data_IF_240417192096
#
_entry.id   IF_240417192096
#
_cell.length_a   1.000
_cell.length_b   1.000
_cell.length_c   1.000
_cell.angle_alpha   90.00
_cell.angle_beta   90.00
_cell.angle_gamma   90.00
#
_symmetry.space_group_name_H-M   'P 1'
#
loop_
_entity.id
_entity.type
_entity.pdbx_description
1 polymer ?
#
# COMPACT_ATOMS: atom_id res chain seq x y z
N UNK A 1 9.13 84.08 11.15
CA UNK A 1 9.84 82.98 10.49
C UNK A 1 10.42 81.91 11.79
N UNK A 2 9.82 80.90 12.14
CA UNK A 2 9.28 79.79 11.07
C UNK A 2 10.85 78.84 11.89
N UNK A 3 11.12 77.85 12.82
CA UNK A 3 9.85 76.75 12.76
C UNK A 3 11.08 75.84 13.37
N UNK A 4 10.56 74.86 14.43
CA UNK A 4 10.58 73.58 15.00
C UNK A 4 11.88 72.79 14.99
N UNK A 5 11.78 72.00 15.61
CA UNK A 5 12.94 70.83 15.90
C UNK A 5 12.89 69.71 14.93
N UNK A 6 13.39 68.69 14.79
CA UNK A 6 13.42 66.96 14.05
C UNK A 6 14.84 66.88 14.62
N UNK A 7 14.63 65.83 15.68
CA UNK A 7 15.08 64.39 16.51
C UNK A 7 15.34 63.80 15.67
N UNK A 8 16.43 62.62 15.13
CA UNK A 8 16.68 62.10 14.23
C UNK A 8 16.76 60.91 14.70
N UNK A 9 15.20 59.98 14.58
CA UNK A 9 14.55 58.84 15.21
C UNK A 9 15.21 57.63 14.10
N UNK A 10 15.82 57.23 13.95
CA UNK A 10 15.59 56.04 13.16
C UNK A 10 14.71 54.52 13.74
N UNK A 11 14.01 54.45 13.01
CA UNK A 11 12.78 53.27 13.56
C UNK A 11 13.66 51.86 13.41
N UNK A 12 13.79 51.06 14.72
CA UNK A 12 14.20 49.75 14.20
C UNK A 12 13.70 49.00 13.57
N UNK A 13 14.22 48.02 12.44
CA UNK A 13 13.58 47.32 11.85
C UNK A 13 12.68 45.83 12.59
N UNK A 14 11.17 46.03 11.93
CA UNK A 14 10.06 44.90 12.22
C UNK A 14 10.68 43.86 11.49
N UNK A 15 11.78 42.85 12.25
CA UNK A 15 11.85 41.50 12.11
C UNK A 15 10.25 40.78 12.59
N UNK A 16 9.18 40.93 11.63
CA UNK A 16 8.35 40.15 12.07
C UNK A 16 8.64 38.56 12.36
N UNK A 17 8.71 38.60 13.76
CA UNK A 17 8.66 37.44 14.31
C UNK A 17 6.84 36.49 13.34
N UNK A 18 7.24 35.84 12.77
CA UNK A 18 6.16 35.02 11.84
C UNK A 18 5.75 34.23 13.30
N UNK A 19 4.71 33.82 13.44
CA UNK A 19 4.26 33.02 14.18
C UNK A 19 4.39 31.57 13.97
N UNK A 20 5.20 30.51 14.82
CA UNK A 20 5.57 29.25 14.34
C UNK A 20 4.51 28.60 13.47
N UNK A 21 3.01 28.81 13.90
CA UNK A 21 2.12 28.46 13.22
C UNK A 21 1.96 28.63 11.72
N UNK A 22 2.27 29.66 10.92
CA UNK A 22 2.86 30.55 9.81
C UNK A 22 3.64 29.63 9.23
N UNK A 23 5.32 29.58 9.84
CA UNK A 23 5.81 28.66 9.19
C UNK A 23 6.02 27.56 9.18
N UNK A 24 5.20 26.82 10.12
CA UNK A 24 4.83 25.35 9.54
C UNK A 24 4.02 25.30 8.59
N UNK A 25 3.04 25.90 8.76
CA UNK A 25 2.11 25.82 7.23
C UNK A 25 2.79 26.10 6.00
N UNK A 26 3.90 27.41 5.62
CA UNK A 26 4.81 27.93 4.48
C UNK A 26 5.62 26.82 4.02
N UNK A 27 6.47 26.18 5.29
CA UNK A 27 6.99 24.66 5.01
C UNK A 27 6.17 23.41 4.48
N UNK A 28 5.22 23.26 4.67
CA UNK A 28 3.95 22.40 4.59
C UNK A 28 3.36 23.08 3.00
N UNK A 29 3.44 23.72 2.28
CA UNK A 29 2.68 24.69 1.18
C UNK A 29 4.16 24.53 0.22
N UNK A 30 5.74 24.70 1.08
CA UNK A 30 6.76 24.44 -0.26
C UNK A 30 7.20 23.29 -0.39
N UNK A 31 7.09 22.30 0.43
CA UNK A 31 7.11 20.63 0.27
C UNK A 31 5.72 20.26 -0.44
N UNK A 32 4.91 20.42 -0.96
CA UNK A 32 4.14 19.82 -1.96
C UNK A 32 4.63 20.07 -3.58
N UNK A 33 5.51 21.36 -3.60
CA UNK A 33 6.25 21.32 -4.60
C UNK A 33 7.15 19.85 -5.36
N UNK A 34 7.58 18.83 -4.61
CA UNK A 34 8.27 17.99 -5.08
C UNK A 34 8.44 17.01 -5.85
N UNK A 35 6.41 16.92 -5.96
CA UNK A 35 6.21 15.58 -7.20
C UNK A 35 5.42 16.38 -8.14
N UNK A 36 6.69 16.28 -8.70
CA UNK A 36 6.17 17.38 -10.31
C UNK A 36 4.46 16.27 -10.85
N UNK A 37 3.74 16.39 -11.09
CA UNK A 37 2.69 15.77 -11.75
C UNK A 37 2.80 15.38 -13.28
N UNK A 38 2.89 14.20 -13.60
CA UNK A 38 2.80 13.58 -14.93
C UNK A 38 1.86 14.66 -15.91
N UNK A 39 2.55 14.73 -17.07
CA UNK A 39 1.44 15.33 -17.88
C UNK A 39 0.39 14.78 -18.18
N UNK A 40 0.61 13.89 -18.33
CA UNK A 40 -0.28 12.65 -19.05
C UNK A 40 -1.25 12.17 -17.58
N UNK A 41 -2.55 12.18 -17.63
CA UNK A 41 -3.78 11.61 -16.77
C UNK A 41 -4.01 10.02 -17.37
N UNK A 42 -4.16 10.16 -18.45
CA UNK A 42 -4.62 8.96 -19.38
C UNK A 42 -4.06 7.82 -20.41
N UNK A 43 -4.14 6.92 -20.28
CA UNK A 43 -3.82 6.11 -21.41
C UNK A 43 -4.21 6.84 -22.53
N UNK A 44 -3.48 7.56 -23.57
CA UNK A 44 -4.23 7.63 -24.61
C UNK A 44 -3.23 7.86 -25.84
N UNK A 45 -3.16 6.51 -26.07
CA UNK A 45 -2.62 6.18 -27.04
C UNK A 45 -3.62 6.48 -28.70
N UNK A 46 -1.78 6.64 -29.53
CA UNK A 46 -2.34 7.32 -30.59
C UNK A 46 -2.24 6.56 -31.73
N UNK A 47 -1.42 5.63 -31.54
CA UNK A 47 -1.38 4.48 -32.87
C UNK A 47 -2.74 3.48 -32.77
N UNK A 48 -3.06 3.17 -33.70
CA UNK A 48 -4.28 2.46 -34.13
C UNK A 48 -4.55 0.62 -33.39
N UNK A 49 -3.24 -0.08 -33.34
CA UNK A 49 -3.35 -0.82 -32.79
C UNK A 49 -3.66 -1.28 -30.99
N UNK A 50 -3.96 0.13 -29.97
CA UNK A 50 -4.14 0.25 -29.19
C UNK A 50 -5.97 0.51 -29.25
N UNK A 51 -6.41 0.96 -30.30
CA UNK A 51 -7.68 1.30 -30.42
C UNK A 51 -8.67 -0.56 -30.83
N UNK A 52 -8.13 -1.04 -30.67
CA UNK A 52 -8.39 -2.26 -30.83
C UNK A 52 -9.78 -2.96 -29.85
N UNK A 53 -11.04 -4.14 -30.03
CA UNK A 53 -11.40 -4.05 -29.35
C UNK A 53 -11.42 -5.06 -28.17
N UNK A 54 -11.89 -4.69 -27.20
CA UNK A 54 -11.19 -6.21 -25.74
C UNK A 54 -9.78 -5.43 -24.95
N UNK A 55 -8.76 -5.02 -26.42
CA UNK A 55 -7.45 -4.90 -25.90
C UNK A 55 -7.19 -4.47 -24.21
N UNK A 56 -6.06 -5.27 -23.85
CA UNK A 56 -5.98 -4.89 -22.52
C UNK A 56 -4.29 -5.13 -22.37
N UNK A 57 -3.46 -4.29 -21.20
CA UNK A 57 -2.19 -4.87 -20.98
C UNK A 57 -2.56 -5.69 -19.11
N UNK A 58 -1.36 -6.61 -19.33
CA UNK A 58 -1.67 -7.20 -18.00
C UNK A 58 0.06 -7.94 -18.09
N UNK A 59 0.73 -7.86 -16.56
CA UNK A 59 1.79 -9.28 -16.43
C UNK A 59 1.82 -10.41 -17.22
N UNK A 60 2.54 -10.86 -17.92
CA UNK A 60 2.82 -12.54 -18.74
C UNK A 60 2.57 -13.37 -16.97
N UNK A 61 1.67 -14.39 -17.07
CA UNK A 61 1.93 -15.46 -15.70
C UNK A 61 3.33 -15.78 -15.77
N UNK A 62 3.83 -16.31 -16.66
CA UNK A 62 5.16 -17.24 -16.07
C UNK A 62 6.21 -16.02 -16.19
N UNK A 63 6.51 -14.94 -17.39
CA UNK A 63 7.98 -14.32 -17.64
C UNK A 63 7.62 -13.20 -16.39
N UNK A 64 6.15 -12.74 -16.34
CA UNK A 64 6.15 -11.06 -15.86
C UNK A 64 6.13 -10.16 -16.42
N UNK A 65 6.41 -10.23 -17.54
CA UNK A 65 6.45 -9.24 -18.51
C UNK A 65 5.16 -8.24 -18.89
N UNK A 66 5.69 -7.17 -19.06
CA UNK A 66 4.46 -6.95 -19.38
C UNK A 66 3.82 -6.72 -21.36
N UNK A 67 2.52 -7.62 -21.22
CA UNK A 67 2.10 -7.58 -22.40
C UNK A 67 0.73 -7.23 -22.77
N UNK A 68 0.58 -6.86 -24.19
CA UNK A 68 -0.54 -6.23 -24.27
C UNK A 68 -1.42 -7.61 -25.13
N UNK A 69 -2.15 -7.68 -24.54
CA UNK A 69 -3.36 -8.83 -25.23
C UNK A 69 -4.82 -8.56 -26.00
N UNK A 70 -4.56 -8.71 -27.19
CA UNK A 70 -5.75 -8.07 -28.18
C UNK A 70 -6.31 -9.76 -28.75
N UNK A 71 -7.62 -9.40 -29.02
CA UNK A 71 -8.15 -10.32 -30.28
C UNK A 71 -7.65 -10.17 -31.73
N UNK A 72 -7.43 -11.10 -32.09
CA UNK A 72 -6.80 -11.11 -33.86
C UNK A 72 -8.24 -12.09 -34.61
N UNK A 73 -8.77 -11.79 -35.11
CA UNK A 73 -10.31 -12.82 -35.41
C UNK A 73 -10.85 -13.79 -34.19
N UNK A 74 -10.55 -14.75 -33.73
CA UNK A 74 -10.53 -15.70 -33.11
C UNK A 74 -9.73 -16.18 -32.28
N UNK A 75 -8.50 -15.67 -32.58
CA UNK A 75 -7.45 -15.65 -31.62
C UNK A 75 -6.75 -14.77 -30.64
N UNK A 76 -6.47 -15.11 -29.41
CA UNK A 76 -6.13 -14.47 -28.41
C UNK A 76 -4.57 -14.35 -28.35
N UNK A 77 -3.91 -13.15 -28.57
CA UNK A 77 -2.87 -12.74 -29.00
C UNK A 77 -2.02 -12.05 -27.47
N UNK A 78 -1.00 -12.60 -27.17
CA UNK A 78 -0.15 -11.63 -26.31
C UNK A 78 0.96 -11.47 -26.58
N UNK A 79 1.49 -9.73 -26.69
CA UNK A 79 2.16 -9.35 -27.45
C UNK A 79 3.38 -8.63 -26.14
N UNK A 80 4.57 -9.05 -26.19
CA UNK A 80 5.90 -8.68 -25.19
C UNK A 80 5.84 -6.97 -25.91
N UNK A 81 6.20 -6.23 -25.25
CA UNK A 81 6.41 -4.93 -25.75
C UNK A 81 7.05 -4.69 -26.58
N UNK A 82 8.33 -5.63 -26.82
CA UNK A 82 9.40 -5.45 -28.06
C UNK A 82 8.97 -5.68 -29.13
N UNK A 83 8.47 -7.01 -29.21
CA UNK A 83 7.79 -7.47 -30.24
C UNK A 83 6.34 -6.28 -31.16
N UNK A 84 5.69 -5.59 -29.91
CA UNK A 84 4.39 -4.78 -30.63
C UNK A 84 5.53 -3.69 -30.96
N UNK A 85 6.66 -3.09 -30.63
CA UNK A 85 6.97 -2.04 -30.75
C UNK A 85 7.46 -2.27 -32.18
N UNK A 86 8.60 -3.32 -32.51
CA UNK A 86 9.10 -3.85 -33.80
C UNK A 86 8.06 -4.02 -34.86
N UNK A 87 6.42 -5.03 -34.61
CA UNK A 87 5.78 -4.74 -35.39
C UNK A 87 5.00 -4.07 -35.90
N UNK A 88 4.32 -3.27 -35.05
CA UNK A 88 4.04 -1.90 -35.43
C UNK A 88 4.34 -0.79 -35.92
N UNK A 89 5.81 -0.15 -35.50
CA UNK A 89 6.73 0.61 -35.91
C UNK A 89 6.45 1.65 -34.83
N UNK A 90 6.48 1.07 -34.11
CA UNK A 90 6.07 2.17 -32.84
C UNK A 90 7.39 3.03 -32.33
N UNK A 91 7.82 4.28 -32.86
CA UNK A 91 9.77 4.26 -32.63
C UNK A 91 9.65 4.51 -31.12
N UNK A 92 11.32 4.56 -30.66
CA UNK A 92 11.41 4.95 -29.53
C UNK A 92 11.14 6.05 -28.89
N UNK A 93 10.82 6.38 -27.89
CA UNK A 93 10.64 7.60 -27.33
C UNK A 93 9.64 8.48 -27.91
N UNK A 94 8.63 8.04 -28.32
CA UNK A 94 7.85 8.76 -28.79
C UNK A 94 6.35 8.50 -28.17
N UNK A 95 5.31 9.25 -28.21
CA UNK A 95 4.54 9.24 -26.95
C UNK A 95 4.09 7.72 -26.65
N UNK A 96 3.15 7.35 -27.39
CA UNK A 96 2.93 5.64 -27.34
C UNK A 96 4.01 4.70 -26.31
N UNK A 97 5.49 5.06 -26.92
CA UNK A 97 6.42 4.53 -26.23
C UNK A 97 6.63 4.66 -25.03
N UNK A 98 6.38 6.39 -24.53
CA UNK A 98 6.49 6.40 -23.05
C UNK A 98 5.34 5.77 -22.76
N UNK A 99 4.40 6.01 -22.88
CA UNK A 99 3.20 5.32 -22.46
C UNK A 99 3.01 3.54 -21.92
N UNK A 100 3.53 3.34 -23.02
CA UNK A 100 3.60 1.76 -22.76
C UNK A 100 4.92 1.28 -21.08
N UNK A 101 5.91 2.17 -21.39
CA UNK A 101 6.67 2.51 -20.55
C UNK A 101 5.89 2.96 -18.86
N UNK A 102 4.84 3.79 -18.81
CA UNK A 102 3.72 3.75 -17.75
C UNK A 102 3.26 2.39 -17.38
N UNK A 103 3.03 1.88 -18.32
CA UNK A 103 2.31 0.95 -17.88
C UNK A 103 2.66 -0.30 -17.63
N UNK A 104 4.07 -0.26 -17.85
CA UNK A 104 5.06 -1.24 -17.47
C UNK A 104 5.02 -0.68 -15.42
N UNK A 105 5.41 0.52 -15.49
CA UNK A 105 5.32 0.43 -14.06
C UNK A 105 3.98 0.54 -12.79
N UNK A 106 2.89 0.95 -14.34
CA UNK A 106 1.22 1.08 -13.63
C UNK A 106 0.77 -0.79 -13.67
N UNK A 107 1.33 -1.77 -13.35
CA UNK A 107 0.95 -3.21 -13.76
C UNK A 107 1.44 -3.63 -12.33
N UNK A 108 2.29 -2.90 -11.70
CA UNK A 108 2.45 -3.29 -10.41
C UNK A 108 1.77 -3.03 -9.39
N UNK A 109 0.60 -2.37 -9.27
CA UNK A 109 -0.44 -1.88 -8.34
C UNK A 109 -1.87 -2.52 -9.07
N UNK A 110 -2.13 -2.72 -10.13
CA UNK A 110 -3.18 -2.94 -10.49
C UNK A 110 -2.57 -4.24 -11.76
N UNK A 111 -3.60 -5.43 -11.63
CA UNK A 111 -3.68 -6.02 -13.00
C UNK A 111 -3.62 -6.20 -14.25
N UNK A 112 -4.61 -5.30 -14.54
CA UNK A 112 -4.94 -5.15 -16.19
C UNK A 112 -5.06 -3.18 -16.11
N UNK A 113 -4.67 -3.33 -17.61
CA UNK A 113 -5.17 -1.80 -17.86
C UNK A 113 -5.74 -1.79 -19.37
N UNK A 114 -6.55 -1.35 -19.57
CA UNK A 114 -6.59 -0.68 -20.68
C UNK A 114 -6.38 0.71 -21.38
N UNK A 115 -6.73 0.44 -22.72
CA UNK A 115 -6.00 1.58 -23.58
C UNK A 115 -7.48 3.22 -22.85
N UNK A 116 -6.78 4.33 -22.66
CA UNK A 116 -7.67 5.21 -22.31
C UNK A 116 -8.51 5.55 -20.99
N UNK A 117 -7.89 4.28 -20.36
CA UNK A 117 -8.27 4.21 -18.87
C UNK A 117 -7.51 5.32 -18.02
N UNK A 118 -7.58 5.59 -16.70
CA UNK A 118 -6.61 6.66 -15.90
C UNK A 118 -5.09 6.14 -15.95
N UNK A 119 -4.47 6.85 -15.55
CA UNK A 119 -3.58 6.16 -15.40
C UNK A 119 -3.08 6.22 -13.57
N UNK A 120 -2.91 5.08 -12.48
CA UNK A 120 -2.42 4.75 -11.65
C UNK A 120 -2.16 5.91 -10.67
N UNK A 121 -2.81 5.91 -9.81
CA UNK A 121 -2.84 7.21 -8.89
C UNK A 121 -1.26 7.16 -8.45
N UNK A 122 -1.44 5.91 -7.75
CA UNK A 122 0.22 5.93 -7.40
C UNK A 122 1.24 6.48 -8.41
N UNK A 123 1.09 6.00 -9.11
CA UNK A 123 2.68 6.93 -10.27
C UNK A 123 1.70 8.33 -10.50
N UNK A 124 1.03 9.07 -10.34
CA UNK A 124 0.50 9.82 -10.53
C UNK A 124 0.66 11.02 -9.55
N UNK A 125 0.25 11.02 -8.51
CA UNK A 125 0.38 11.08 -6.60
C UNK A 125 0.50 10.97 -6.10
N UNK A 126 0.52 9.48 -5.89
CA UNK A 126 0.57 8.32 -4.65
C UNK A 126 -0.62 8.13 -4.52
N UNK A 127 -2.15 8.46 -4.63
CA UNK A 127 -3.52 8.16 -4.17
C UNK A 127 -3.50 7.13 -4.70
N UNK A 128 -3.78 6.01 -4.36
CA UNK A 128 -4.09 4.18 -4.44
C UNK A 128 -5.14 4.15 -5.69
N UNK A 129 -4.79 3.47 -6.26
CA UNK A 129 -6.08 3.01 -7.49
C UNK A 129 -7.05 2.06 -7.62
N UNK A 130 -7.02 1.76 -6.00
CA UNK A 130 -8.30 0.70 -5.22
C UNK A 130 -8.39 1.85 -4.02
N UNK A 131 -9.93 0.53 -3.78
CA UNK A 131 -10.81 1.30 -2.44
C UNK A 131 -10.91 0.33 -1.25
N UNK A 132 -10.89 1.26 -0.30
CA UNK A 132 -11.21 0.22 0.72
C UNK A 132 -12.92 0.21 1.56
N UNK A 133 -12.76 -0.87 2.27
CA UNK A 133 -14.17 -0.62 2.46
C UNK A 133 -13.90 0.27 4.25
N UNK A 134 -15.26 0.50 5.10
CA UNK A 134 -15.50 1.46 5.81
C UNK A 134 -15.06 0.09 7.01
N UNK A 135 -14.87 -0.89 7.34
CA UNK A 135 -14.68 -1.55 8.26
C UNK A 135 -13.07 -1.16 8.02
N UNK A 136 -12.16 -1.19 7.34
CA UNK A 136 -10.80 -1.12 6.87
C UNK A 136 -10.47 0.62 7.71
N UNK A 137 -11.29 1.77 7.80
CA UNK A 137 -11.34 2.97 7.94
C UNK A 137 -11.32 3.14 9.58
N UNK A 138 -12.42 2.59 9.61
CA UNK A 138 -12.45 2.14 11.35
C UNK A 138 -11.75 1.79 11.93
N UNK A 139 -10.68 0.76 11.12
CA UNK A 139 -9.67 -0.31 12.59
C UNK A 139 -8.52 0.65 12.44
N UNK A 140 -8.10 1.57 11.37
CA UNK A 140 -7.23 2.08 11.06
C UNK A 140 -7.03 3.57 12.13
N UNK A 141 -8.38 3.81 11.81
CA UNK A 141 -8.44 4.93 12.69
C UNK A 141 -8.70 4.31 14.87
N UNK A 142 -9.21 3.31 15.16
CA UNK A 142 -8.62 2.86 16.24
C UNK A 142 -7.62 2.64 16.46
N UNK A 143 -6.81 1.57 15.92
CA UNK A 143 -5.54 1.45 16.01
C UNK A 143 -4.61 2.85 16.12
N UNK A 144 -4.77 3.94 15.42
CA UNK A 144 -4.29 5.02 15.55
C UNK A 144 -4.82 5.98 17.08
N UNK A 145 -5.51 5.77 17.05
CA UNK A 145 -6.47 6.31 18.39
C UNK A 145 -5.82 5.15 19.40
N UNK A 146 -5.42 3.93 19.76
CA UNK A 146 -4.78 3.04 20.58
C UNK A 146 -3.20 3.60 20.72
N UNK A 147 -2.71 4.14 19.62
CA UNK A 147 -1.21 4.46 19.56
C UNK A 147 -1.30 5.83 19.87
N UNK A 148 -2.11 6.44 19.92
CA UNK A 148 -1.92 7.99 20.66
C UNK A 148 -2.17 7.61 22.33
N UNK A 149 -3.03 7.18 22.60
CA UNK A 149 -3.86 6.72 24.39
C UNK A 149 -2.55 6.09 24.62
N UNK A 150 -1.82 5.07 23.79
CA UNK A 150 -0.34 4.10 24.94
C UNK A 150 0.46 5.10 25.14
N UNK A 151 1.20 6.11 23.75
CA UNK A 151 2.23 7.13 24.32
C UNK A 151 2.06 7.97 25.23
N UNK A 152 0.86 8.22 25.76
CA UNK A 152 0.86 9.47 26.57
C UNK A 152 0.30 8.81 27.86
N UNK A 153 -0.25 7.63 28.31
CA UNK A 153 -0.47 6.88 29.39
C UNK A 153 0.29 6.27 29.65
N UNK A 154 1.34 5.51 28.99
CA UNK A 154 2.80 4.66 29.41
C UNK A 154 1.98 3.24 29.66
N UNK A 155 0.66 2.49 29.41
CA UNK A 155 -0.04 1.48 29.50
C UNK A 155 0.03 0.83 27.68
N UNK A 156 0.99 -0.03 27.34
CA UNK A 156 0.95 -0.51 25.97
C UNK A 156 -0.22 -1.39 25.84
N UNK A 157 -1.33 -0.46 25.13
CA UNK A 157 -2.20 -1.68 25.28
C UNK A 157 -2.34 -2.30 23.55
N UNK A 158 -2.15 -3.33 23.90
CA UNK A 158 -1.65 -4.60 22.59
C UNK A 158 -3.02 -4.77 21.68
N UNK A 159 -3.61 -4.20 20.92
CA UNK A 159 -4.83 -4.55 20.49
C UNK A 159 -4.78 -5.88 19.59
N UNK A 160 -5.17 -7.11 20.03
CA UNK A 160 -4.79 -8.28 19.69
C UNK A 160 -6.11 -8.76 17.76
N UNK A 161 -6.90 -8.18 18.31
CA UNK A 161 -8.19 -7.99 17.11
C UNK A 161 -8.87 -7.06 16.92
N UNK A 162 -9.59 -7.02 15.52
CA UNK A 162 -10.40 -5.74 15.23
C UNK A 162 -11.94 -5.91 16.20
N UNK A 163 -12.26 -6.82 17.11
CA UNK A 163 -13.39 -6.75 17.82
C UNK A 163 -13.07 -6.18 19.12
N UNK A 164 -11.68 -6.61 20.01
CA UNK A 164 -11.36 -5.70 21.04
C UNK A 164 -10.90 -4.21 20.80
N UNK A 165 -10.73 -3.85 19.56
CA UNK A 165 -10.58 -2.45 18.76
C UNK A 165 -11.88 -1.69 19.25
N UNK A 166 -12.77 -2.65 18.53
CA UNK A 166 -13.87 -1.83 18.81
C UNK A 166 -15.08 -1.52 19.80
N UNK A 167 -14.44 -2.31 21.00
CA UNK A 167 -14.75 -2.58 22.39
C UNK A 167 -14.04 -1.54 23.11
N UNK A 168 -12.71 -0.92 22.57
CA UNK A 168 -12.01 0.07 23.47
C UNK A 168 -12.47 1.33 22.90
N UNK A 169 -12.51 1.75 21.59
CA UNK A 169 -13.14 2.50 21.18
C UNK A 169 -14.30 3.26 21.69
N UNK A 170 -15.06 2.39 21.81
CA UNK A 170 -16.77 3.06 22.73
C UNK A 170 -16.27 3.22 24.22
N UNK A 171 -15.06 2.60 24.88
CA UNK A 171 -15.09 3.36 26.17
C UNK A 171 -14.59 5.18 26.46
N UNK A 172 -15.87 5.38 27.45
CA UNK A 172 -15.60 6.99 27.68
C UNK A 172 -14.36 7.47 28.11
N UNK A 173 -13.85 6.33 29.14
CA UNK A 173 -12.05 6.44 29.36
C UNK A 173 -11.62 6.55 28.45
N UNK A 174 -11.59 5.99 27.35
CA UNK A 174 -10.89 5.97 25.91
C UNK A 174 -10.40 7.39 25.37
N UNK A 175 -11.94 7.84 25.28
CA UNK A 175 -12.02 9.14 24.56
C UNK A 175 -11.46 10.50 25.70
N UNK A 176 -11.68 10.30 26.84
CA UNK A 176 -11.15 11.18 27.88
C UNK A 176 -9.61 11.12 27.84
N UNK A 177 -9.13 9.96 27.67
CA UNK A 177 -7.43 9.48 27.58
C UNK A 177 -7.07 10.49 26.34
N UNK A 178 -7.81 10.19 25.20
CA UNK A 178 -7.69 10.75 23.61
C UNK A 178 -7.66 12.59 23.93
N UNK A 179 -8.64 13.19 24.44
CA UNK A 179 -8.44 14.20 24.89
C UNK A 179 -7.24 14.58 25.49
N UNK A 180 -6.66 14.20 26.45
CA UNK A 180 -5.45 14.69 27.07
C UNK A 180 -4.06 14.65 26.85
N UNK A 181 -4.28 13.34 25.49
CA UNK A 181 -3.04 13.36 24.52
C UNK A 181 -2.88 14.68 23.73
N UNK A 182 -4.07 14.88 22.92
CA UNK A 182 -4.31 15.86 22.23
C UNK A 182 -3.62 16.99 22.38
N UNK A 183 -3.97 17.73 23.92
CA UNK A 183 -3.35 18.27 24.59
C UNK A 183 -2.06 18.70 24.94
N UNK A 184 -1.65 17.16 25.13
CA UNK A 184 -0.14 17.16 25.33
C UNK A 184 0.94 17.24 23.98
N UNK A 185 0.11 16.48 22.98
CA UNK A 185 0.78 17.05 21.70
C UNK A 185 0.74 18.38 20.87
N UNK A 186 -0.24 18.97 21.09
CA UNK A 186 -0.08 20.34 20.75
C UNK A 186 0.89 20.89 21.35
N UNK A 187 1.00 21.09 22.86
CA UNK A 187 2.43 21.51 23.70
C UNK A 187 3.69 21.20 22.78
N UNK A 188 3.77 19.93 22.72
CA UNK A 188 4.78 19.41 21.87
C UNK A 188 5.18 19.78 20.73
N UNK A 189 3.77 20.03 20.21
CA UNK A 189 4.25 20.76 18.34
C UNK A 189 4.09 22.09 18.54
N UNK A 190 3.79 22.81 19.88
CA UNK A 190 4.34 24.33 19.52
C UNK A 190 2.46 25.03 19.16
N UNK A 191 1.43 23.70 18.96
CA UNK A 191 0.53 24.50 18.47
C UNK A 191 -0.02 25.60 19.11
N UNK A 192 -0.45 27.03 18.43
CA UNK A 192 -1.06 28.23 18.98
C UNK A 192 -2.80 27.89 19.08
N UNK A 193 -3.00 28.53 17.46
CA UNK A 193 -3.38 28.20 17.22
C UNK A 193 -4.45 27.01 16.81
N UNK A 194 -5.97 26.83 17.26
CA UNK A 194 -6.66 25.60 16.39
C UNK A 194 -5.94 24.22 16.44
N UNK A 195 -5.44 23.65 17.33
CA UNK A 195 -4.08 22.90 17.54
C UNK A 195 -5.33 21.49 17.52
N UNK A 196 -6.44 21.74 18.21
CA UNK A 196 -7.42 20.61 18.09
C UNK A 196 -8.02 20.51 16.82
N UNK A 197 -8.21 20.91 16.04
CA UNK A 197 -8.44 20.91 14.74
C UNK A 197 -7.50 20.50 13.85
N UNK A 198 -6.35 20.90 14.04
CA UNK A 198 -5.16 20.90 13.04
C UNK A 198 -4.54 19.31 13.23
N UNK A 199 -4.84 18.98 14.79
CA UNK A 199 -4.49 17.08 15.26
C UNK A 199 -5.21 16.27 14.60
N UNK A 200 -6.55 16.63 14.67
CA UNK A 200 -7.74 15.85 14.28
C UNK A 200 -7.57 15.79 12.56
N UNK A 201 -7.08 16.78 11.93
CA UNK A 201 -7.38 16.63 10.53
C UNK A 201 -6.52 15.85 9.47
N UNK A 202 -4.87 16.20 10.33
CA UNK A 202 -3.80 15.34 10.44
C UNK A 202 -3.85 13.73 10.65
N UNK A 203 -4.43 13.65 12.11
CA UNK A 203 -4.95 12.26 12.17
C UNK A 203 -5.67 11.52 11.13
N UNK A 204 -6.66 12.21 11.19
CA UNK A 204 -7.83 11.69 9.76
C UNK A 204 -7.26 11.40 8.72
N UNK A 205 -6.53 12.17 8.31
CA UNK A 205 -5.51 11.97 7.04
C UNK A 205 -4.48 10.91 7.35
N UNK A 206 -3.91 10.56 8.24
CA UNK A 206 -3.20 9.53 8.60
C UNK A 206 -4.08 8.37 8.63
N UNK A 207 -4.85 8.33 9.03
CA UNK A 207 -6.26 7.36 9.61
C UNK A 207 -6.41 7.05 7.85
N UNK A 208 -6.23 7.71 6.90
CA UNK A 208 -6.96 7.88 5.53
C UNK A 208 -5.92 6.67 5.08
N UNK A 209 -4.81 7.17 5.46
CA UNK A 209 -3.75 6.25 4.30
C UNK A 209 -3.56 4.85 5.28
N UNK A 210 -3.17 4.75 6.44
CA UNK A 210 -3.85 3.48 6.98
C UNK A 210 -4.49 2.67 6.46
N UNK A 211 -5.69 3.04 6.49
CA UNK A 211 -6.73 2.41 6.09
C UNK A 211 -6.46 1.35 5.07
N UNK A 212 -5.37 1.55 3.99
CA UNK A 212 -5.33 1.00 3.02
C UNK A 212 -4.38 -0.46 3.54
N UNK A 213 -3.25 0.11 4.30
CA UNK A 213 -2.39 -1.00 4.68
C UNK A 213 -3.46 -2.17 5.69
N UNK A 214 -4.44 -1.41 6.81
CA UNK A 214 -5.31 -2.77 7.00
C UNK A 214 -6.60 -3.07 6.08
N UNK A 215 -6.77 -3.05 4.99
CA UNK A 215 -7.45 -3.40 3.86
C UNK A 215 -6.50 -4.93 3.10
N UNK A 216 -5.09 -4.20 3.18
CA UNK A 216 -3.78 -5.08 2.93
C UNK A 216 -4.14 -6.32 4.08
N UNK A 217 -3.86 -5.43 5.52
CA UNK A 217 -3.76 -6.55 6.69
C UNK A 217 -5.10 -7.57 6.04
N UNK A 218 -6.11 -7.21 6.19
CA UNK A 218 -7.39 -7.86 5.69
C UNK A 218 -6.97 -9.49 5.05
N UNK A 219 -6.62 -8.76 3.95
CA UNK A 219 -6.53 -9.59 2.89
C UNK A 219 -5.19 -10.50 2.87
N UNK A 220 -4.25 -10.03 3.50
CA UNK A 220 -3.08 -11.43 3.80
C UNK A 220 -3.43 -12.39 5.60
N UNK A 221 -4.69 -11.81 5.74
CA UNK A 221 -5.19 -12.52 6.64
C UNK A 221 -5.48 -13.98 6.11
N UNK A 222 -5.90 -14.03 4.68
CA UNK A 222 -6.53 -15.15 3.83
C UNK A 222 -5.35 -15.79 3.56
N UNK A 223 -3.99 -15.31 3.34
CA UNK A 223 -2.80 -16.72 3.34
C UNK A 223 -2.68 -17.18 4.32
N UNK A 224 -2.29 -16.87 5.64
CA UNK A 224 -2.42 -16.91 6.83
C UNK A 224 -3.67 -18.69 6.90
N UNK A 225 -4.62 -18.27 6.54
CA UNK A 225 -6.23 -19.14 6.75
C UNK A 225 -5.29 -20.10 5.33
N UNK A 226 -4.73 -20.48 4.95
CA UNK A 226 -4.45 -21.09 3.63
C UNK A 226 -3.28 -21.93 4.52
N UNK A 227 -2.69 -21.78 5.27
CA UNK A 227 -1.31 -22.30 6.00
C UNK A 227 -1.93 -22.89 6.97
N UNK A 228 -3.43 -22.72 7.38
CA UNK A 228 -4.36 -23.15 8.63
C UNK A 228 -4.89 -24.30 8.08
N UNK A 229 -5.33 -24.28 6.25
CA UNK A 229 -5.99 -24.77 5.28
C UNK A 229 -4.79 -26.42 5.25
N UNK A 230 -4.12 -25.98 4.97
CA UNK A 230 -2.97 -27.22 4.62
C UNK A 230 -3.13 -28.22 5.71
N UNK A 231 -2.75 -27.48 7.18
CA UNK A 231 -3.00 -28.57 8.46
C UNK A 231 -4.40 -29.25 8.46
N UNK A 232 -5.52 -28.52 8.34
CA UNK A 232 -6.74 -29.72 8.62
C UNK A 232 -6.75 -30.27 7.26
N UNK A 233 -6.28 -30.32 5.73
CA UNK A 233 -6.58 -30.95 5.02
C UNK A 233 -5.44 -32.26 4.87
N UNK A 234 -4.22 -32.04 5.92
CA UNK A 234 -3.22 -32.95 6.35
C UNK A 234 -3.90 -34.33 7.41
N UNK A 235 -4.88 -33.88 8.41
CA UNK A 235 -5.85 -34.64 8.76
C UNK A 235 -6.68 -34.98 8.15
N UNK A 236 -7.64 -34.69 7.29
CA UNK A 236 -8.47 -35.10 6.04
C UNK A 236 -8.11 -36.02 5.09
N UNK A 237 -6.52 -36.14 4.80
CA UNK A 237 -6.20 -36.45 4.27
C UNK A 237 -5.14 -37.90 4.59
N UNK A 238 -4.99 -37.63 5.93
CA UNK A 238 -4.11 -38.96 6.85
C UNK A 238 -3.80 -39.90 6.18
N UNK A 239 -4.25 -40.88 5.65
CA UNK A 239 -4.47 -42.26 4.56
C UNK A 239 -3.14 -41.61 3.24
N UNK A 240 -2.95 -40.71 2.99
CA UNK A 240 -2.65 -40.43 1.38
C UNK A 240 -1.21 -39.78 2.00
N UNK A 241 -0.22 -40.48 2.35
CA UNK A 241 1.13 -40.19 2.57
C UNK A 241 1.72 -39.19 1.64
N UNK A 242 1.42 -39.39 0.13
CA UNK A 242 2.13 -38.24 -0.60
C UNK A 242 1.35 -36.85 -0.33
N UNK A 243 -0.28 -36.60 -0.54
CA UNK A 243 -0.64 -35.78 -0.32
C UNK A 243 -0.05 -35.17 0.66
N UNK A 244 -0.07 -35.65 2.22
CA UNK A 244 0.40 -35.32 3.43
C UNK A 244 1.82 -34.85 3.13
N UNK A 245 2.94 -35.62 2.35
CA UNK A 245 4.00 -35.18 2.04
C UNK A 245 4.19 -33.89 1.56
N UNK A 246 3.51 -33.20 0.69
CA UNK A 246 3.43 -32.18 -0.54
C UNK A 246 2.83 -31.07 0.66
N UNK A 247 1.92 -31.43 1.56
CA UNK A 247 1.25 -30.27 2.34
C UNK A 247 2.39 -30.01 2.82
N UNK A 248 3.07 -30.57 3.93
CA UNK A 248 3.98 -29.90 4.24
C UNK A 248 5.45 -29.68 3.62
N UNK A 249 5.74 -29.72 2.77
CA UNK A 249 6.68 -29.13 1.39
C UNK A 249 6.27 -27.82 1.25
N UNK A 250 4.96 -27.55 1.64
CA UNK A 250 3.98 -26.09 1.04
C UNK A 250 4.04 -25.62 2.25
N UNK A 251 3.42 -25.66 3.67
CA UNK A 251 4.08 -25.20 4.80
C UNK A 251 5.47 -24.95 4.94
N UNK A 252 6.30 -26.04 5.02
CA UNK A 252 7.44 -25.00 4.69
C UNK A 252 7.85 -23.56 3.87
N UNK A 253 7.72 -23.94 2.75
CA UNK A 253 7.61 -22.66 1.62
C UNK A 253 6.94 -21.42 2.01
N UNK A 254 5.96 -21.73 2.52
CA UNK A 254 4.60 -20.49 2.84
C UNK A 254 5.05 -19.01 4.33
N UNK A 255 6.05 -20.03 4.98
CA UNK A 255 6.30 -19.06 6.02
C UNK A 255 7.05 -18.00 6.06
N UNK A 256 8.25 -18.03 4.88
CA UNK A 256 8.97 -17.42 4.77
C UNK A 256 8.41 -15.80 4.40
N UNK A 257 7.46 -15.80 3.21
CA UNK A 257 7.00 -14.94 2.86
C UNK A 257 5.77 -14.48 3.84
N UNK A 258 5.49 -15.42 4.54
CA UNK A 258 4.70 -15.08 5.51
C UNK A 258 5.32 -14.01 6.85
N UNK A 259 6.69 -14.34 6.88
CA UNK A 259 7.14 -13.86 8.51
C UNK A 259 7.88 -12.32 7.47
N UNK A 260 8.17 -12.37 5.78
CA UNK A 260 8.27 -10.93 5.42
C UNK A 260 7.14 -9.64 5.13
N UNK A 261 5.99 -10.31 5.71
CA UNK A 261 4.80 -10.00 5.08
C UNK A 261 4.34 -8.82 6.69
N UNK A 262 4.44 -9.89 8.16
CA UNK A 262 4.33 -9.77 9.13
C UNK A 262 5.56 -8.29 9.82
N UNK A 263 6.58 -8.82 8.82
CA UNK A 263 8.05 -7.60 9.28
C UNK A 263 7.48 -5.80 8.99
N UNK A 264 6.96 -6.45 7.29
CA UNK A 264 6.45 -5.19 6.84
C UNK A 264 5.44 -4.34 7.43
N UNK A 265 4.16 -4.95 7.74
CA UNK A 265 3.46 -4.41 8.79
C UNK A 265 3.81 -3.87 10.14
N UNK A 266 4.74 -4.85 10.73
CA UNK A 266 5.28 -4.39 11.57
C UNK A 266 5.87 -2.97 11.59
N UNK A 267 6.86 -2.86 10.88
CA UNK A 267 7.76 -1.55 10.06
C UNK A 267 6.41 -0.31 9.87
N UNK A 268 5.01 -0.84 9.25
CA UNK A 268 4.08 0.29 9.23
C UNK A 268 3.79 0.77 10.43
N UNK A 269 3.48 0.03 11.43
CA UNK A 269 3.06 0.31 12.70
C UNK A 269 4.34 0.93 13.62
N UNK A 270 5.40 0.73 13.80
CA UNK A 270 6.28 1.46 14.17
C UNK A 270 6.59 2.80 13.73
N UNK A 271 6.10 3.12 12.46
CA UNK A 271 6.12 4.59 11.72
C UNK A 271 5.08 5.16 13.03
N UNK A 272 3.97 4.89 12.88
CA UNK A 272 2.87 5.46 13.77
C UNK A 272 3.00 5.47 15.53
N UNK A 273 3.43 4.78 15.42
CA UNK A 273 4.05 4.33 17.08
C UNK A 273 4.60 5.36 17.97
N UNK A 274 5.85 6.57 16.70
CA UNK A 274 5.79 8.04 17.24
C UNK A 274 5.16 9.00 16.91
N UNK A 275 3.93 8.83 17.29
CA UNK A 275 2.98 10.28 16.88
C UNK A 275 3.48 11.12 16.82
N UNK A 276 3.97 11.71 18.14
CA UNK A 276 4.67 13.03 17.50
C UNK A 276 5.54 13.55 16.66
N UNK A 277 6.56 12.64 15.85
CA UNK A 277 7.44 12.17 15.15
C UNK A 277 6.83 12.19 13.73
N UNK A 278 5.96 11.57 13.78
CA UNK A 278 5.06 11.34 12.53
C UNK A 278 3.91 12.81 12.43
N UNK A 279 3.51 12.95 12.71
CA UNK A 279 2.98 14.75 13.15
C UNK A 279 3.80 15.38 12.67
N UNK A 280 5.09 15.55 13.39
CA UNK A 280 5.82 16.71 13.25
C UNK A 280 6.50 16.52 11.48
N UNK A 281 6.61 15.39 11.02
CA UNK A 281 7.04 15.07 9.89
C UNK A 281 6.32 14.66 9.02
N UNK A 282 4.89 14.96 8.67
CA UNK A 282 3.91 14.67 8.14
C UNK A 282 4.02 14.06 6.93
N UNK A 283 4.08 15.31 6.24
CA UNK A 283 4.51 14.62 4.56
C UNK A 283 5.43 13.33 4.50
N UNK A 284 6.80 13.63 4.93
CA UNK A 284 7.46 12.40 4.83
C UNK A 284 6.80 10.77 5.53
N UNK A 285 6.27 11.17 6.35
CA UNK A 285 5.66 10.19 6.99
C UNK A 285 4.47 9.28 6.44
N UNK A 286 3.65 10.40 5.46
CA UNK A 286 2.26 9.98 4.44
C UNK A 286 3.40 9.20 3.09
N UNK A 287 4.53 9.69 2.74
CA UNK A 287 5.22 9.09 1.52
C UNK A 287 6.05 7.60 1.81
N UNK A 288 5.87 7.50 3.27
CA UNK A 288 6.58 6.71 3.69
C UNK A 288 5.41 5.55 3.73
N UNK A 289 4.23 5.55 4.47
CA UNK A 289 2.93 5.08 4.71
C UNK A 289 2.52 4.36 3.04
N UNK A 290 2.63 5.25 2.00
CA UNK A 290 2.66 4.83 0.46
C UNK A 290 3.12 3.62 0.04
N UNK A 291 4.51 4.26 0.28
CA UNK A 291 5.65 3.44 -0.26
C UNK A 291 5.38 1.89 0.18
N UNK A 292 5.11 1.98 1.62
CA UNK A 292 4.51 0.49 2.39
C UNK A 292 3.35 -0.32 1.55
N UNK A 293 2.05 0.56 1.61
CA UNK A 293 0.92 0.54 0.96
C UNK A 293 1.36 -0.18 -0.30
N UNK A 294 1.94 0.73 -1.13
CA UNK A 294 2.11 0.24 -2.94
C UNK A 294 3.40 -1.50 -2.93
N UNK A 295 4.12 -1.46 -1.78
CA UNK A 295 5.09 -2.61 -1.74
C UNK A 295 4.52 -3.58 -1.47
N UNK A 296 3.48 -3.91 -0.41
CA UNK A 296 2.51 -4.73 0.21
C UNK A 296 1.71 -4.44 -1.01
N UNK A 297 0.82 -3.91 -1.97
CA UNK A 297 0.04 -4.14 -2.78
C UNK A 297 0.30 -4.95 -3.63
N UNK A 298 1.74 -4.76 -4.50
CA UNK A 298 1.98 -5.62 -5.62
C UNK A 298 2.41 -7.26 -4.87
N UNK A 299 2.91 -6.75 -4.03
CA UNK A 299 3.06 -8.51 -3.33
C UNK A 299 2.22 -8.97 -3.27
N UNK A 300 0.64 -8.59 -2.80
CA UNK A 300 -0.12 -9.23 -2.50
C UNK A 300 -1.26 -10.26 -3.60
N UNK A 301 -1.08 -8.43 -4.88
CA UNK A 301 -2.01 -9.02 -5.97
C UNK A 301 -1.54 -10.40 -6.88
N UNK A 302 -0.41 -10.85 -6.69
CA UNK A 302 0.67 -12.15 -7.00
C UNK A 302 -0.32 -12.89 -6.39
N UNK A 303 -0.78 -13.13 -5.33
CA UNK A 303 -2.12 -14.03 -4.52
C UNK A 303 -2.97 -14.22 -4.90
N UNK A 304 -3.72 -12.97 -5.46
CA UNK A 304 -5.02 -12.97 -5.57
C UNK A 304 -5.95 -14.22 -6.53
N UNK A 305 -5.37 -14.56 -7.66
CA UNK A 305 -5.78 -15.68 -8.12
C UNK A 305 -5.71 -17.20 -7.25
N UNK A 306 -4.64 -17.22 -6.28
CA UNK A 306 -5.12 -18.50 -6.01
C UNK A 306 -5.91 -18.32 -4.25
N UNK A 307 -5.40 -16.97 -3.76
CA UNK A 307 -6.25 -16.78 -2.82
C UNK A 307 -8.29 -16.89 -3.44
N UNK A 308 -8.54 -16.69 -4.50
CA UNK A 308 -9.74 -17.00 -5.00
C UNK A 308 -10.17 -17.90 -4.67
N UNK A 309 -9.27 -19.19 -5.08
CA UNK A 309 -9.20 -20.61 -5.18
C UNK A 309 -9.68 -20.92 -4.16
N UNK A 310 -8.60 -20.49 -3.09
CA UNK A 310 -9.26 -20.62 -1.51
C UNK A 310 -10.11 -20.65 -0.95
N UNK A 311 -10.98 -19.30 -1.23
CA UNK A 311 -12.23 -18.71 -0.76
C UNK A 311 -13.19 -19.39 -0.87
N UNK A 312 -13.16 -20.21 -2.11
CA UNK A 312 -14.21 -21.42 -2.66
C UNK A 312 -14.43 -22.66 -2.23
N UNK A 313 -13.55 -23.24 -1.24
CA UNK A 313 -13.26 -24.46 -1.52
C UNK A 313 -14.48 -24.96 0.34
N UNK A 314 -14.84 -26.46 -0.29
CA UNK A 314 -15.37 -27.06 1.31
C UNK A 314 -13.50 -27.54 1.81
N UNK A 315 -13.80 -27.62 3.04
CA UNK A 315 -13.21 -28.45 3.79
C UNK A 315 -12.84 -30.23 3.65
N UNK A 316 -13.28 -30.73 2.52
CA UNK A 316 -13.22 -32.26 2.72
C UNK A 316 -12.88 -32.70 1.24
N UNK A 317 -12.86 -34.28 1.16
CA UNK A 317 -11.85 -34.66 0.36
C UNK A 317 -12.48 -34.60 -0.97
N UNK A 318 -11.65 -33.90 -1.59
CA UNK A 318 -12.16 -34.04 -3.52
C UNK A 318 -11.25 -33.38 -4.22
N UNK A 319 -10.97 -33.63 -5.68
CA UNK A 319 -10.57 -33.26 -6.80
C UNK A 319 -10.48 -32.15 -6.56
N UNK A 320 -11.37 -31.00 -6.73
CA UNK A 320 -11.30 -29.66 -6.63
C UNK A 320 -10.11 -28.99 -5.71
N UNK A 321 -9.58 -29.61 -4.03
CA UNK A 321 -8.63 -29.55 -3.12
C UNK A 321 -7.98 -29.74 -3.44
N UNK A 322 -7.39 -31.56 -4.25
CA UNK A 322 -6.42 -31.91 -4.91
C UNK A 322 -5.80 -30.91 -6.18
N UNK A 323 -6.86 -30.54 -7.12
CA UNK A 323 -5.83 -29.44 -8.15
C UNK A 323 -5.96 -28.23 -7.42
N UNK A 324 -6.25 -27.58 -6.67
CA UNK A 324 -5.55 -25.97 -6.00
C UNK A 324 -4.49 -26.38 -5.15
N UNK A 325 -4.67 -27.70 -4.43
CA UNK A 325 -3.25 -28.16 -3.87
C UNK A 325 -1.77 -28.19 -4.76
N UNK A 326 -2.43 -29.22 -5.82
CA UNK A 326 -0.67 -28.91 -7.12
C UNK A 326 -0.79 -27.27 -7.14
N UNK A 327 -2.12 -26.69 -7.37
CA UNK A 327 -1.69 -25.05 -7.89
C UNK A 327 -0.95 -24.47 -6.96
N UNK A 328 -1.46 -24.47 -5.70
CA UNK A 328 -0.86 -24.55 -4.76
C UNK A 328 0.62 -24.61 -4.79
N UNK A 329 1.13 -25.56 -4.33
CA UNK A 329 2.83 -25.93 -4.70
C UNK A 329 3.52 -25.51 -5.86
N UNK A 330 2.50 -25.32 -6.91
CA UNK A 330 3.40 -24.53 -8.06
C UNK A 330 3.37 -23.11 -7.91
N UNK A 331 2.97 -22.37 -7.33
CA UNK A 331 2.88 -21.21 -7.12
C UNK A 331 4.34 -21.03 -6.08
N UNK A 332 3.88 -21.59 -4.97
CA UNK A 332 5.01 -21.45 -4.08
C UNK A 332 6.02 -22.23 -4.47
N UNK A 333 6.38 -23.44 -5.37
CA UNK A 333 7.75 -23.14 -5.24
C UNK A 333 8.49 -22.80 -6.46
N UNK A 334 7.82 -21.96 -7.16
CA UNK A 334 8.33 -21.01 -8.51
C UNK A 334 8.72 -19.63 -8.21
N UNK A 335 8.50 -19.54 -6.70
CA UNK A 335 8.70 -18.20 -6.09
C UNK A 335 9.30 -18.24 -4.81
N UNK A 336 9.11 -19.20 -4.20
CA UNK A 336 9.86 -19.35 -2.83
C UNK A 336 11.11 -20.40 -2.24
N UNK A 337 11.13 -21.18 -3.58
CA UNK A 337 12.11 -22.02 -3.45
C UNK A 337 13.42 -21.66 -3.41
N UNK A 338 14.21 -21.88 -2.36
CA UNK A 338 15.99 -21.79 -2.33
C UNK A 338 16.56 -22.40 -2.80
N UNK A 339 16.81 -22.76 -4.43
CA UNK A 339 18.31 -22.80 -5.13
C UNK A 339 19.40 -22.35 -4.57
N UNK A 340 19.77 -23.38 -3.85
CA UNK A 340 20.96 -23.45 -3.48
C UNK A 340 22.10 -23.03 -4.65
N UNK A 341 22.66 -22.50 -5.10
CA UNK A 341 23.49 -22.70 -6.07
C UNK A 341 25.37 -23.15 -5.83
N UNK A 342 25.21 -24.08 -5.82
CA UNK A 342 26.54 -25.39 -5.87
C UNK A 342 27.42 -24.53 -6.15
N UNK A 343 28.35 -23.00 -5.66
CA UNK A 343 29.86 -23.04 -6.30
C UNK A 343 30.62 -24.39 -6.26
N UNK A 344 31.36 -25.10 -7.19
CA UNK A 344 32.01 -25.30 -7.29
C UNK A 344 33.25 -24.57 -6.88
N UNK A 345 33.93 -25.53 -5.71
CA UNK A 345 35.25 -24.64 -5.19
C UNK A 345 35.91 -24.70 -5.92
N UNK A 346 36.57 -23.92 -6.17
CA UNK A 346 37.73 -23.83 -6.85
C UNK A 346 39.01 -24.45 -6.36
#
# INVERSE_FOLDING_TARGET
>A
MTDISSSDETPPSADKDAAPDDAIAEKAAQENVLVQPMRDTHFDFQHKVFSLPGAFFCQDPNSKDAVLNILLGDLKVALAFPTLMESFQIEEGCHDARLLEIIEQGLAFVKQIRPGEEIPGELLDGRASWSVEDRHRIAAKGRLTMQIVSSFTGNEIIVSDQSQLEQLLDDPQTHEKMKAAFAKIAERLKLTNNAEQYLTDRIDDLAQELSYIEALRDRFRHIRRIDQAMGKLATIYRTDRTFCSELNRMQGLIRKPVREYDMIFDQADAQTGDIVGALRNFHPTVQFIRKIRDDLRAKLLEWEDLLRGWDDISMERSPKVEALQKQTYRFLASRYIETTVWKRGG
#
